data_IF_816320511989
#
_entry.id   IF_816320511989
#
_cell.length_a   1.000
_cell.length_b   1.000
_cell.length_c   1.000
_cell.angle_alpha   90.00
_cell.angle_beta   90.00
_cell.angle_gamma   90.00
#
_symmetry.space_group_name_H-M   'P 1'
#
loop_
_entity.id
_entity.type
_entity.pdbx_description
1 polymer ?
#
# COMPACT_ATOMS: atom_id res chain seq x y z
N UNK A 1 24.91 43.54 45.32
CA UNK A 1 24.15 43.79 44.02
C UNK A 1 25.16 43.51 43.05
N UNK A 2 25.54 41.97 42.53
CA UNK A 2 26.76 41.58 41.84
C UNK A 2 25.92 40.97 40.37
N UNK A 3 26.05 41.79 39.55
CA UNK A 3 25.88 41.63 37.91
C UNK A 3 27.38 41.01 37.24
N UNK A 4 26.66 39.44 36.99
CA UNK A 4 27.77 38.96 36.91
C UNK A 4 28.41 39.37 35.05
N UNK A 5 29.45 39.17 34.66
CA UNK A 5 29.60 39.82 33.52
C UNK A 5 29.15 39.68 32.08
N UNK A 6 28.78 40.46 31.55
CA UNK A 6 28.39 40.23 30.11
C UNK A 6 28.05 39.11 29.83
N UNK A 7 26.28 38.37 29.89
CA UNK A 7 25.71 37.64 29.76
C UNK A 7 25.64 38.01 27.92
N UNK A 8 26.69 37.05 27.02
CA UNK A 8 26.33 37.37 25.66
C UNK A 8 25.45 35.70 25.41
N UNK A 9 24.87 36.06 24.37
CA UNK A 9 24.07 34.94 23.84
C UNK A 9 24.62 33.75 23.38
N UNK A 10 26.10 33.48 23.05
CA UNK A 10 26.69 32.34 23.43
C UNK A 10 27.05 31.87 24.33
N UNK A 11 27.66 32.80 25.54
CA UNK A 11 27.39 31.98 26.96
C UNK A 11 26.36 32.03 27.43
N UNK A 12 24.89 32.37 27.10
CA UNK A 12 23.88 31.94 27.89
C UNK A 12 23.40 30.19 27.06
N UNK A 13 23.83 30.24 25.62
CA UNK A 13 23.38 29.05 24.94
C UNK A 13 24.58 27.96 25.21
N UNK A 14 25.53 27.97 25.71
CA UNK A 14 26.75 27.66 26.24
C UNK A 14 26.02 27.07 27.78
N UNK A 15 25.62 27.72 28.75
CA UNK A 15 25.33 27.38 30.07
C UNK A 15 23.89 26.54 29.90
N UNK A 16 23.17 27.33 28.95
CA UNK A 16 22.06 25.91 28.47
C UNK A 16 22.03 24.64 27.95
N UNK A 17 23.06 24.34 26.92
CA UNK A 17 23.51 22.90 26.75
C UNK A 17 24.19 22.18 28.44
N UNK A 18 25.20 22.88 28.89
CA UNK A 18 25.89 22.74 29.68
C UNK A 18 24.69 22.07 30.76
N UNK A 19 24.06 22.76 31.01
CA UNK A 19 22.55 22.19 31.83
C UNK A 19 22.06 20.85 31.38
N UNK A 20 21.64 21.24 30.43
CA UNK A 20 21.19 19.93 29.63
C UNK A 20 21.62 18.58 29.26
N UNK A 21 23.52 18.71 29.45
CA UNK A 21 24.30 17.27 29.51
C UNK A 21 24.44 16.92 30.94
N UNK A 22 24.44 17.91 32.24
CA UNK A 22 24.65 17.50 33.44
C UNK A 22 23.15 16.93 34.00
N UNK A 23 21.85 16.99 33.07
CA UNK A 23 20.81 16.70 33.89
C UNK A 23 20.34 18.08 34.46
N UNK A 24 20.86 18.89 34.68
CA UNK A 24 20.52 20.04 35.85
C UNK A 24 19.46 21.25 35.01
N UNK A 25 18.64 20.62 34.60
CA UNK A 25 17.14 21.20 34.13
C UNK A 25 16.64 22.82 34.47
N UNK A 26 17.64 23.00 35.91
CA UNK A 26 17.68 24.59 36.86
C UNK A 26 18.13 25.08 36.01
N UNK A 27 19.47 24.80 35.74
CA UNK A 27 20.68 25.60 35.07
C UNK A 27 20.23 26.07 33.65
N UNK A 28 19.46 24.73 33.03
CA UNK A 28 19.23 24.95 31.82
C UNK A 28 18.28 26.28 31.20
N UNK A 29 17.32 26.24 31.95
CA UNK A 29 16.08 26.87 32.38
C UNK A 29 16.46 28.70 32.21
N UNK A 30 17.15 28.69 33.48
CA UNK A 30 17.54 29.77 33.74
C UNK A 30 18.99 30.56 33.09
N UNK A 31 19.25 29.71 32.25
CA UNK A 31 20.12 30.06 30.79
C UNK A 31 19.70 30.46 29.72
N UNK A 32 18.47 29.96 29.29
CA UNK A 32 17.74 29.94 28.48
C UNK A 32 16.85 31.25 28.52
N UNK A 33 16.52 31.29 29.59
CA UNK A 33 15.36 32.26 29.82
C UNK A 33 16.13 33.68 30.08
N UNK A 34 18.12 33.72 30.26
CA UNK A 34 18.44 34.50 30.19
C UNK A 34 18.86 34.97 28.43
N UNK A 35 18.81 33.80 27.62
CA UNK A 35 19.18 34.00 26.07
C UNK A 35 18.11 35.17 25.72
N UNK A 36 16.91 34.04 26.41
CA UNK A 36 15.52 35.11 25.47
C UNK A 36 15.57 36.92 25.84
N UNK A 37 16.11 37.14 26.99
CA UNK A 37 16.28 38.75 27.71
C UNK A 37 16.97 39.38 26.52
N UNK A 38 17.99 38.35 25.81
CA UNK A 38 19.03 39.32 24.42
C UNK A 38 18.24 39.20 23.83
N UNK A 39 18.25 37.53 23.30
CA UNK A 39 17.53 37.38 21.77
C UNK A 39 16.03 36.45 22.01
N UNK A 40 15.32 37.73 22.07
CA UNK A 40 13.29 37.55 22.17
C UNK A 40 13.40 36.12 21.00
N UNK A 41 13.70 36.06 19.82
CA UNK A 41 12.95 35.05 19.22
C UNK A 41 13.75 33.81 18.77
N UNK A 42 14.70 33.54 19.83
CA UNK A 42 15.33 31.99 19.90
C UNK A 42 14.32 30.85 19.79
N UNK A 43 14.35 30.16 18.83
CA UNK A 43 13.04 29.58 18.81
C UNK A 43 13.98 27.72 19.87
N UNK A 44 14.87 28.14 19.62
CA UNK A 44 15.55 26.67 20.58
C UNK A 44 15.27 26.89 21.72
N UNK A 45 15.92 28.32 22.58
CA UNK A 45 15.25 28.68 23.73
C UNK A 45 13.85 28.68 23.94
N UNK A 46 12.64 29.15 23.18
CA UNK A 46 11.28 29.35 22.86
C UNK A 46 10.64 27.70 23.55
N UNK A 47 11.30 26.88 22.55
CA UNK A 47 10.73 25.25 22.85
C UNK A 47 11.23 24.80 23.45
N UNK A 48 11.85 24.80 24.33
CA UNK A 48 12.52 24.47 25.73
C UNK A 48 11.96 24.44 26.79
N UNK A 49 11.75 26.36 26.86
CA UNK A 49 11.24 26.55 27.85
C UNK A 49 9.79 26.37 28.15
N UNK A 50 9.03 26.53 26.97
CA UNK A 50 7.79 25.88 26.73
C UNK A 50 7.71 24.43 27.30
N UNK A 51 8.65 23.56 26.84
CA UNK A 51 8.47 22.47 27.43
C UNK A 51 8.47 22.61 28.77
N UNK A 52 9.71 22.72 29.31
CA UNK A 52 9.62 22.80 30.69
C UNK A 52 8.03 23.32 31.35
N UNK A 53 7.21 24.58 30.65
CA UNK A 53 6.22 25.13 31.06
C UNK A 53 4.83 23.94 31.24
N UNK A 54 4.92 22.97 30.39
CA UNK A 54 3.55 21.99 29.92
C UNK A 54 4.06 20.88 30.72
N UNK A 55 5.23 20.37 31.20
CA UNK A 55 5.53 19.56 32.10
C UNK A 55 5.53 20.03 33.68
N UNK A 56 4.94 21.46 33.99
CA UNK A 56 4.23 22.10 35.08
C UNK A 56 3.05 22.37 35.34
N UNK A 57 2.03 21.97 33.77
CA UNK A 57 0.68 22.44 33.81
C UNK A 57 0.71 23.56 33.33
N UNK A 58 1.21 24.39 32.85
CA UNK A 58 1.33 25.93 32.50
C UNK A 58 0.89 25.78 31.41
N UNK A 59 -0.13 25.22 30.36
CA UNK A 59 -0.41 25.01 29.04
C UNK A 59 -0.52 26.40 28.31
N UNK A 60 -1.21 27.52 29.07
CA UNK A 60 -1.29 28.49 28.38
C UNK A 60 0.19 29.21 28.17
N UNK A 61 1.05 29.72 29.40
CA UNK A 61 2.20 30.08 28.62
C UNK A 61 3.06 29.10 28.23
N UNK A 62 3.04 27.73 27.58
CA UNK A 62 3.46 26.79 26.63
C UNK A 62 2.95 27.70 25.17
N UNK A 63 1.70 27.74 25.49
CA UNK A 63 1.11 28.16 23.85
C UNK A 63 1.58 29.17 23.20
N UNK A 64 1.79 30.42 24.16
CA UNK A 64 2.29 31.53 23.85
C UNK A 64 3.75 31.24 23.44
N UNK A 65 4.81 30.83 24.23
CA UNK A 65 6.43 30.45 23.63
C UNK A 65 6.21 30.01 22.21
N UNK A 66 5.38 29.20 22.34
CA UNK A 66 5.20 28.16 21.08
C UNK A 66 4.47 28.74 19.87
N UNK A 67 3.72 29.77 19.73
CA UNK A 67 3.43 30.95 18.99
C UNK A 67 4.50 31.69 18.68
N UNK A 68 5.35 31.97 19.43
CA UNK A 68 6.78 33.02 19.53
C UNK A 68 7.81 31.91 18.69
N UNK A 69 8.17 30.69 18.65
CA UNK A 69 8.70 30.36 18.02
C UNK A 69 8.22 29.96 16.92
N UNK A 70 7.31 29.59 16.37
CA UNK A 70 6.63 29.84 15.59
C UNK A 70 6.56 30.61 14.54
N UNK A 71 6.49 32.44 15.18
CA UNK A 71 7.08 33.34 14.62
C UNK A 71 8.38 33.72 13.96
N UNK A 72 9.16 32.94 14.48
CA UNK A 72 10.75 33.09 14.38
C UNK A 72 11.05 32.30 13.65
N UNK A 73 10.38 30.57 13.42
CA UNK A 73 10.92 29.83 12.89
C UNK A 73 9.68 29.22 11.87
N UNK A 74 9.25 29.55 10.78
CA UNK A 74 7.43 29.61 10.17
C UNK A 74 7.42 28.33 9.97
N UNK A 75 8.64 27.41 9.33
CA UNK A 75 9.21 26.06 9.07
C UNK A 75 9.63 25.10 9.72
N UNK A 76 9.47 25.13 10.49
CA UNK A 76 9.94 24.34 11.32
C UNK A 76 8.38 23.37 11.96
N UNK A 77 8.56 22.11 11.17
CA UNK A 77 7.42 21.14 11.73
C UNK A 77 7.49 20.58 13.33
N UNK A 78 8.74 20.66 13.89
CA UNK A 78 8.37 20.21 15.57
C UNK A 78 7.71 21.10 16.59
N UNK A 79 8.43 22.86 15.89
CA UNK A 79 7.70 23.85 16.42
C UNK A 79 5.72 23.48 16.78
N UNK A 80 5.37 23.20 15.56
CA UNK A 80 3.82 23.19 14.86
C UNK A 80 3.58 22.09 15.68
N UNK A 81 3.92 20.49 15.65
CA UNK A 81 3.63 19.29 16.54
C UNK A 81 3.54 19.59 18.02
N UNK A 82 4.92 20.22 18.77
CA UNK A 82 4.56 21.01 20.34
C UNK A 82 3.39 21.65 20.20
N UNK A 83 3.15 22.75 19.24
CA UNK A 83 2.12 24.10 19.37
C UNK A 83 0.72 22.94 19.74
N UNK A 84 0.88 21.82 18.84
CA UNK A 84 -0.56 21.76 18.12
C UNK A 84 -0.88 20.72 19.72
N UNK A 85 0.35 19.93 20.21
CA UNK A 85 0.45 19.23 21.75
C UNK A 85 -0.21 19.96 22.48
N UNK A 86 0.29 21.54 22.41
CA UNK A 86 0.10 22.46 23.87
C UNK A 86 -1.44 22.72 23.75
N UNK A 87 -2.00 22.75 22.03
CA UNK A 87 -3.31 23.35 21.86
C UNK A 87 -4.47 22.29 22.64
N UNK A 88 -3.80 21.12 22.50
CA UNK A 88 -4.72 19.96 22.66
C UNK A 88 -4.60 19.70 24.18
N UNK A 89 -4.00 19.70 24.61
CA UNK A 89 -4.13 19.98 26.71
C UNK A 89 -4.93 20.83 27.10
N UNK A 90 -5.06 22.08 26.47
CA UNK A 90 -5.48 23.24 26.56
C UNK A 90 -7.43 23.11 26.19
N UNK A 91 -7.26 21.95 25.16
CA UNK A 91 -8.77 21.57 24.77
C UNK A 91 -8.98 22.16 23.83
N UNK A 92 -8.33 23.18 23.13
CA UNK A 92 -8.42 23.56 21.52
C UNK A 92 -8.40 23.40 20.56
N UNK A 93 -9.11 21.90 20.51
CA UNK A 93 -9.02 21.08 19.44
C UNK A 93 -8.82 21.11 18.11
N UNK A 94 -9.90 22.51 17.58
CA UNK A 94 -9.46 22.54 16.27
C UNK A 94 -7.92 23.67 15.84
N UNK A 95 -7.04 24.95 16.77
CA UNK A 95 -5.81 25.36 16.80
C UNK A 95 -4.84 23.98 16.66
N UNK A 96 -5.48 22.78 17.59
CA UNK A 96 -4.41 21.61 17.31
C UNK A 96 -4.50 20.90 16.18
N UNK A 97 -5.46 20.89 15.31
CA UNK A 97 -5.89 20.02 14.41
C UNK A 97 -4.80 20.64 13.46
N UNK A 98 -4.99 22.30 13.05
CA UNK A 98 -4.62 23.22 12.02
C UNK A 98 -2.94 23.15 12.00
N UNK A 99 -2.51 23.65 13.23
CA UNK A 99 -1.16 23.27 13.97
C UNK A 99 -0.57 21.92 13.26
N UNK A 100 -1.34 20.91 13.53
CA UNK A 100 -0.56 19.80 13.10
C UNK A 100 -0.70 19.12 11.90
N UNK A 101 -2.08 19.61 10.97
CA UNK A 101 -1.54 19.65 9.85
C UNK A 101 -1.00 20.26 8.84
N UNK A 102 -0.36 21.81 9.59
CA UNK A 102 0.66 22.34 8.72
C UNK A 102 2.31 21.74 9.34
N UNK A 103 2.32 21.48 10.34
CA UNK A 103 3.56 20.55 10.38
C UNK A 103 3.47 18.95 9.63
N UNK A 104 2.92 18.72 9.33
CA UNK A 104 2.60 17.43 8.63
C UNK A 104 2.73 17.58 7.09
N UNK A 105 2.42 19.07 6.56
CA UNK A 105 2.50 19.98 4.88
C UNK A 105 4.12 19.63 4.78
N UNK A 106 4.55 20.52 6.36
CA UNK A 106 6.16 20.44 6.11
C UNK A 106 7.16 18.95 6.02
N UNK A 107 6.77 18.41 7.11
CA UNK A 107 7.22 16.57 7.31
C UNK A 107 6.14 15.73 7.63
N UNK A 108 6.19 14.86 5.80
CA UNK A 108 5.07 14.32 5.80
C UNK A 108 5.46 13.06 6.66
N UNK A 109 6.40 12.95 6.92
CA UNK A 109 7.01 11.41 7.78
C UNK A 109 6.71 11.34 9.20
N UNK A 110 6.34 12.34 9.81
CA UNK A 110 6.44 12.78 10.83
C UNK A 110 5.08 12.23 11.66
N UNK A 111 5.08 10.82 11.98
CA UNK A 111 4.29 9.82 12.24
C UNK A 111 3.61 9.78 14.00
N UNK A 112 4.59 10.98 14.58
CA UNK A 112 3.53 11.29 16.11
C UNK A 112 3.45 12.54 16.05
N UNK A 113 3.16 13.43 14.55
CA UNK A 113 2.28 14.45 15.04
C UNK A 113 1.17 13.47 13.80
N UNK A 114 1.19 12.86 12.89
CA UNK A 114 -0.03 11.72 12.71
C UNK A 114 -0.79 11.59 13.70
N UNK A 115 -0.04 10.45 14.79
CA UNK A 115 -0.69 9.73 15.95
C UNK A 115 -1.31 11.00 16.61
N UNK A 116 -1.06 12.17 16.85
CA UNK A 116 -1.61 13.15 17.84
C UNK A 116 -3.17 13.72 16.90
N UNK A 117 -2.54 13.63 15.80
CA UNK A 117 -3.86 14.13 15.00
C UNK A 117 -5.26 12.89 14.98
N UNK A 118 -4.63 11.45 14.75
CA UNK A 118 -5.68 10.93 15.36
C UNK A 118 -6.76 11.00 16.35
N UNK A 119 -5.64 11.45 17.72
CA UNK A 119 -6.17 11.93 19.13
C UNK A 119 -6.95 13.08 18.88
N UNK A 120 -6.71 13.75 18.51
CA UNK A 120 -7.41 15.67 18.50
C UNK A 120 -9.01 14.82 17.14
N UNK A 121 -8.50 14.35 16.19
CA UNK A 121 -10.10 13.87 15.87
C UNK A 121 -11.11 12.70 16.51
N UNK A 122 -10.34 11.87 17.13
CA UNK A 122 -11.47 11.22 18.13
C UNK A 122 -11.86 11.92 19.20
N UNK A 123 -11.25 13.03 19.72
CA UNK A 123 -12.02 13.37 20.60
C UNK A 123 -12.72 14.84 20.21
N UNK A 124 -12.67 14.91 19.17
CA UNK A 124 -13.84 15.39 18.24
C UNK A 124 -14.78 14.93 17.63
N UNK A 125 -14.66 13.59 18.02
CA UNK A 125 -15.96 12.10 17.34
C UNK A 125 -16.08 12.01 15.72
N UNK A 126 -14.75 12.85 14.94
CA UNK A 126 -14.50 12.70 13.39
C UNK A 126 -13.92 11.58 13.60
N UNK A 127 -14.83 9.88 14.07
CA UNK A 127 -14.25 8.65 13.63
C UNK A 127 -13.32 8.16 12.61
N UNK A 128 -13.98 8.50 11.31
CA UNK A 128 -13.04 8.45 10.17
C UNK A 128 -11.77 8.75 9.77
N UNK A 129 -12.14 9.82 10.14
CA UNK A 129 -10.32 10.77 10.30
C UNK A 129 -9.48 10.65 10.96
N UNK A 130 -9.92 10.39 12.63
CA UNK A 130 -9.46 9.48 13.78
C UNK A 130 -8.58 8.51 13.14
N UNK A 131 -9.21 7.09 12.16
CA UNK A 131 -9.05 5.79 12.09
C UNK A 131 -8.16 6.16 10.94
N UNK A 132 -8.26 7.17 9.92
CA UNK A 132 -7.37 7.27 8.78
C UNK A 132 -6.09 8.01 9.62
N UNK A 133 -5.97 8.72 10.78
CA UNK A 133 -5.14 9.73 10.68
C UNK A 133 -3.76 8.35 11.55
N UNK A 134 -4.86 8.06 12.52
CA UNK A 134 -4.01 6.59 13.35
C UNK A 134 -3.24 5.56 12.21
N UNK A 135 -4.35 5.03 11.15
CA UNK A 135 -3.79 4.06 10.47
C UNK A 135 -2.29 4.33 9.86
N UNK A 136 -2.36 5.88 9.24
CA UNK A 136 -0.65 6.67 8.65
C UNK A 136 0.04 6.41 9.24
N UNK A 137 -0.33 7.11 10.79
CA UNK A 137 0.59 6.88 11.75
C UNK A 137 1.79 5.59 12.21
N UNK A 138 0.77 4.95 11.92
CA UNK A 138 1.23 3.10 12.40
C UNK A 138 1.94 3.13 11.08
N UNK A 139 1.74 2.84 10.33
CA UNK A 139 2.10 2.46 8.52
C UNK A 139 3.56 2.84 8.49
N UNK A 140 3.05 3.98 8.92
CA UNK A 140 4.82 5.43 8.35
C UNK A 140 5.68 5.00 9.34
N UNK A 141 5.43 4.66 10.66
CA UNK A 141 6.56 4.48 11.86
C UNK A 141 6.75 3.10 11.60
N UNK A 142 6.20 1.87 11.33
CA UNK A 142 6.47 0.69 11.07
C UNK A 142 7.50 0.84 9.90
N UNK A 143 7.17 1.55 8.73
CA UNK A 143 7.76 1.12 7.48
C UNK A 143 9.39 1.77 8.20
N UNK A 144 9.92 2.29 9.27
CA UNK A 144 11.07 2.42 9.90
C UNK A 144 11.57 2.12 11.01
N UNK A 145 11.24 0.76 10.97
CA UNK A 145 10.89 -0.26 12.17
C UNK A 145 10.72 0.74 13.98
N UNK A 146 9.85 1.63 13.46
CA UNK A 146 8.94 1.83 14.97
C UNK A 146 8.05 1.22 14.81
N UNK A 147 7.29 1.32 16.57
CA UNK A 147 5.67 0.84 16.85
C UNK A 147 6.11 -0.50 16.51
N UNK A 148 6.60 -1.09 16.50
CA UNK A 148 6.11 -2.94 16.66
C UNK A 148 6.59 -3.59 17.71
N UNK A 149 6.86 -3.14 18.77
CA UNK A 149 7.20 -3.39 19.58
C UNK A 149 6.94 -2.62 20.70
N UNK A 150 6.88 -2.90 22.16
CA UNK A 150 7.34 -1.94 23.53
C UNK A 150 8.92 -1.23 23.34
N UNK A 151 9.50 -2.01 22.72
CA UNK A 151 11.45 -2.02 22.70
C UNK A 151 11.41 -1.07 21.18
N UNK A 152 10.61 -1.16 20.56
CA UNK A 152 10.79 -0.18 19.46
C UNK A 152 9.63 1.44 19.66
N UNK A 153 9.14 1.39 20.69
CA UNK A 153 8.16 2.48 21.37
C UNK A 153 8.76 2.67 22.29
N UNK A 154 8.67 4.63 21.63
CA UNK A 154 9.25 5.49 23.04
C UNK A 154 8.60 5.34 24.55
N UNK A 155 8.56 5.36 25.79
CA UNK A 155 7.88 4.97 26.66
C UNK A 155 6.49 6.26 26.95
N UNK A 156 7.08 7.21 26.58
CA UNK A 156 5.95 8.38 26.59
C UNK A 156 4.65 8.46 25.75
N UNK A 157 4.84 7.27 24.13
CA UNK A 157 4.06 7.21 23.47
C UNK A 157 3.43 6.10 23.26
N UNK A 158 4.16 4.77 23.93
CA UNK A 158 3.51 3.66 24.02
C UNK A 158 2.01 3.31 24.70
N UNK A 159 1.33 3.87 25.18
CA UNK A 159 -0.05 4.03 25.53
C UNK A 159 -1.06 4.43 24.45
N UNK A 160 -0.67 5.26 24.08
CA UNK A 160 -1.25 6.13 22.87
C UNK A 160 -1.22 5.49 21.66
N UNK A 161 0.30 4.94 21.09
CA UNK A 161 0.38 3.66 20.47
C UNK A 161 -0.40 2.37 20.17
N UNK A 162 -0.35 1.76 21.41
CA UNK A 162 -1.45 0.79 21.62
C UNK A 162 -3.20 1.06 21.49
N UNK A 163 -3.72 2.12 22.00
CA UNK A 163 -4.50 2.96 21.72
C UNK A 163 -4.65 2.75 20.17
N UNK A 164 -4.27 3.63 19.26
CA UNK A 164 -4.58 3.72 18.26
C UNK A 164 -4.76 2.69 17.36
N UNK A 165 -4.12 1.63 17.67
CA UNK A 165 -3.81 0.65 17.35
C UNK A 165 -5.04 -0.64 17.59
N UNK A 166 -5.83 -0.49 19.06
CA UNK A 166 -6.73 -1.13 19.16
C UNK A 166 -7.96 -0.55 18.55
N UNK A 167 -7.61 0.67 18.41
CA UNK A 167 -9.05 1.45 17.55
C UNK A 167 -8.89 1.69 16.06
N UNK A 168 -7.81 1.35 15.57
CA UNK A 168 -7.92 1.23 13.91
C UNK A 168 -8.66 -0.56 14.08
N UNK A 169 -8.35 -1.27 14.99
CA UNK A 169 -8.38 -2.62 14.47
C UNK A 169 -9.94 -2.98 14.89
N UNK A 170 -10.36 -2.46 15.82
CA UNK A 170 -12.16 -2.30 16.31
C UNK A 170 -12.65 -1.65 14.79
N UNK A 171 -12.28 -0.23 14.63
CA UNK A 171 -12.90 0.36 13.60
C UNK A 171 -13.11 -0.43 12.16
N UNK A 172 -11.95 -0.94 11.94
CA UNK A 172 -11.72 -1.83 10.35
C UNK A 172 -12.63 -3.08 10.60
N UNK A 173 -12.84 -3.92 11.89
CA UNK A 173 -13.82 -4.63 11.94
C UNK A 173 -15.13 -4.16 11.84
N UNK A 174 -15.55 -3.27 12.63
CA UNK A 174 -17.33 -2.33 12.33
C UNK A 174 -17.06 -2.14 10.73
N UNK A 175 -15.98 -1.58 10.07
CA UNK A 175 -16.27 -0.64 8.73
C UNK A 175 -16.22 -2.49 7.57
N UNK A 176 -15.62 -3.11 8.12
CA UNK A 176 -15.65 -4.59 6.82
C UNK A 176 -16.98 -5.11 7.54
N UNK A 177 -17.52 -5.35 8.40
CA UNK A 177 -19.02 -6.15 8.89
C UNK A 177 -20.38 -5.21 8.27
N UNK A 178 -19.80 -3.90 8.06
CA UNK A 178 -20.96 -2.95 7.89
C UNK A 178 -20.96 -3.11 6.41
N UNK A 179 -20.17 -3.41 5.23
CA UNK A 179 -19.93 -3.69 4.00
C UNK A 179 -20.14 -4.93 3.93
N UNK A 180 -20.07 -6.17 4.42
CA UNK A 180 -20.85 -7.72 4.22
C UNK A 180 -22.54 -7.69 4.79
N UNK A 181 -22.67 -6.63 5.79
CA UNK A 181 -24.43 -7.10 6.01
C UNK A 181 -25.37 -7.09 5.41
N UNK A 182 -24.99 -6.32 4.37
CA UNK A 182 -26.48 -5.84 3.23
C UNK A 182 -26.26 -7.50 2.39
N UNK A 183 -25.35 -7.92 2.08
CA UNK A 183 -25.26 -9.09 1.31
C UNK A 183 -25.56 -10.61 2.76
N UNK A 184 -25.63 -10.64 3.91
CA UNK A 184 -26.08 -11.51 4.81
C UNK A 184 -27.24 -11.01 4.81
N UNK A 185 -28.29 -10.03 4.68
CA UNK A 185 -29.88 -9.46 4.58
C UNK A 185 -30.32 -10.61 3.42
N UNK A 186 -29.13 -10.22 2.10
CA UNK A 186 -29.81 -10.69 0.79
C UNK A 186 -29.64 -12.40 0.81
N UNK A 187 -28.47 -12.89 0.81
CA UNK A 187 -28.14 -14.85 0.73
C UNK A 187 -28.31 -15.02 2.22
N UNK A 188 -28.25 -14.59 3.29
CA UNK A 188 -28.54 -15.63 4.39
C UNK A 188 -26.96 -15.49 5.46
N UNK A 189 -26.59 -15.54 6.13
CA UNK A 189 -25.54 -15.54 7.10
C UNK A 189 -25.05 -17.00 7.05
N UNK A 190 -25.74 -18.07 7.15
CA UNK A 190 -25.12 -19.40 6.43
C UNK A 190 -24.13 -19.66 5.22
N UNK A 191 -25.02 -18.95 4.50
CA UNK A 191 -23.66 -18.91 2.73
C UNK A 191 -22.94 -17.91 2.84
N UNK A 192 -22.24 -16.76 4.20
CA UNK A 192 -21.49 -16.23 4.26
C UNK A 192 -20.35 -16.62 5.16
N UNK A 193 -20.26 -17.51 5.89
CA UNK A 193 -19.68 -18.13 6.47
C UNK A 193 -18.32 -17.81 6.74
N UNK A 194 -18.28 -18.57 5.29
CA UNK A 194 -16.77 -18.54 4.55
C UNK A 194 -16.29 -17.26 4.35
N UNK A 195 -16.71 -15.94 4.14
CA UNK A 195 -16.58 -14.54 4.26
C UNK A 195 -16.47 -14.28 5.80
N UNK A 196 -17.13 -14.91 6.62
CA UNK A 196 -16.98 -13.91 8.38
C UNK A 196 -15.77 -14.92 8.83
N UNK A 197 -15.38 -16.05 8.23
CA UNK A 197 -13.94 -16.34 8.99
C UNK A 197 -13.01 -16.17 7.82
N UNK A 198 -13.59 -15.67 6.60
CA UNK A 198 -12.52 -15.20 6.05
C UNK A 198 -11.93 -13.54 6.56
N UNK A 199 -12.96 -12.42 6.78
CA UNK A 199 -12.73 -11.44 7.38
C UNK A 199 -12.03 -11.72 8.71
N UNK A 200 -11.87 -12.40 9.70
CA UNK A 200 -11.73 -12.53 10.83
C UNK A 200 -9.80 -13.00 10.60
N UNK A 201 -9.69 -13.98 9.65
CA UNK A 201 -8.50 -14.47 9.06
C UNK A 201 -8.07 -12.75 8.44
N UNK A 202 -8.13 -12.01 7.92
CA UNK A 202 -7.68 -10.94 7.56
C UNK A 202 -7.47 -9.50 8.61
N UNK A 203 -8.25 -10.23 9.75
CA UNK A 203 -8.07 -9.02 10.78
C UNK A 203 -7.51 -9.43 11.70
N UNK A 204 -6.71 -10.33 11.59
CA UNK A 204 -5.68 -11.47 12.62
C UNK A 204 -6.09 -11.86 13.77
N UNK A 205 -7.60 -11.93 14.11
CA UNK A 205 -8.16 -12.65 14.96
C UNK A 205 -7.98 -13.78 14.77
N UNK A 206 -7.69 -14.37 13.71
CA UNK A 206 -7.74 -16.58 14.00
C UNK A 206 -6.20 -16.30 12.79
N UNK A 207 -5.82 -17.27 13.25
CA UNK A 207 -5.00 -17.78 12.47
C UNK A 207 -5.00 -18.21 10.97
N UNK A 208 -4.89 -17.96 9.54
CA UNK A 208 -5.21 -18.63 8.65
C UNK A 208 -4.93 -19.98 8.54
N UNK A 209 -5.72 -21.07 8.18
CA UNK A 209 -5.92 -22.94 8.18
C UNK A 209 -5.35 -23.28 7.07
N UNK A 210 -3.88 -23.15 6.80
CA UNK A 210 -3.19 -23.31 5.72
C UNK A 210 -3.00 -24.96 5.23
N UNK A 211 -4.00 -25.62 4.42
CA UNK A 211 -4.04 -27.11 4.16
C UNK A 211 -2.50 -27.53 3.74
N UNK A 212 -2.45 -26.49 2.77
CA UNK A 212 -0.90 -27.03 1.85
C UNK A 212 0.29 -25.98 2.44
N UNK A 213 1.48 -26.17 3.24
CA UNK A 213 1.93 -25.16 3.97
C UNK A 213 2.95 -23.97 2.37
N UNK A 214 2.93 -24.50 1.30
CA UNK A 214 3.54 -24.09 -0.06
C UNK A 214 2.31 -23.34 -0.59
N UNK A 215 1.35 -23.25 -0.46
CA UNK A 215 0.03 -21.94 -0.64
C UNK A 215 0.40 -20.91 0.36
N UNK A 216 1.08 -20.01 0.06
CA UNK A 216 0.90 -18.80 1.03
C UNK A 216 0.29 -17.03 0.16
N UNK A 217 -1.08 -17.19 0.28
CA UNK A 217 -1.50 -15.76 -0.38
C UNK A 217 -0.84 -14.58 0.20
N UNK A 218 -0.28 -13.54 -0.35
CA UNK A 218 0.11 -12.12 0.31
C UNK A 218 -0.84 -11.15 0.97
N UNK A 219 -2.23 -11.48 0.17
CA UNK A 219 -2.76 -10.16 1.02
C UNK A 219 -4.06 -11.09 1.82
N UNK A 220 -5.08 -11.88 0.99
CA UNK A 220 -6.35 -12.61 1.17
C UNK A 220 -5.99 -13.96 0.84
N UNK A 221 -6.57 -14.68 1.91
CA UNK A 221 -6.66 -16.05 2.23
C UNK A 221 -8.44 -16.47 2.45
N UNK A 222 -9.01 -17.01 1.48
CA UNK A 222 -10.19 -17.50 1.94
C UNK A 222 -10.49 -18.83 1.99
N UNK A 223 -11.25 -19.25 3.14
CA UNK A 223 -10.86 -20.51 3.70
C UNK A 223 -11.83 -21.29 3.01
N UNK A 224 -11.53 -23.14 3.18
CA UNK A 224 -12.50 -24.28 2.67
C UNK A 224 -12.30 -24.31 0.86
N UNK A 225 -11.61 -23.31 0.54
CA UNK A 225 -11.18 -23.41 -0.71
C UNK A 225 -10.14 -24.74 -1.02
N UNK A 226 -10.69 -25.75 -1.46
CA UNK A 226 -9.52 -26.83 -1.83
C UNK A 226 -7.95 -26.63 -2.41
N UNK A 227 -7.17 -26.45 -1.69
CA UNK A 227 -5.32 -26.41 -2.11
C UNK A 227 -5.55 -27.25 -3.38
N UNK A 228 -4.75 -26.09 -4.21
CA UNK A 228 -4.60 -27.30 -5.78
C UNK A 228 -3.74 -26.66 -6.50
N UNK A 229 -2.71 -26.77 -7.22
CA UNK A 229 -1.55 -26.19 -8.21
C UNK A 229 -2.32 -25.59 -9.13
N UNK A 230 -2.32 -26.87 -9.74
CA UNK A 230 -3.48 -26.45 -11.45
C UNK A 230 -4.70 -26.61 -11.10
N UNK A 231 -5.44 -26.80 -11.73
CA UNK A 231 -7.06 -26.79 -12.15
C UNK A 231 -7.11 -27.46 -13.29
N UNK A 232 -8.41 -28.23 -13.28
CA UNK A 232 -8.91 -29.12 -14.55
C UNK A 232 -9.91 -27.94 -14.93
N UNK A 233 -9.36 -28.78 -16.71
CA UNK A 233 -9.99 -27.79 -17.73
C UNK A 233 -11.55 -27.09 -17.57
N UNK A 234 -12.11 -28.70 -17.28
CA UNK A 234 -14.02 -28.95 -17.35
C UNK A 234 -14.43 -27.85 -16.19
N UNK A 235 -13.28 -27.53 -15.26
CA UNK A 235 -13.82 -26.16 -14.23
C UNK A 235 -14.38 -24.96 -14.60
N UNK A 236 -13.78 -25.15 -16.12
CA UNK A 236 -14.17 -23.27 -16.81
C UNK A 236 -14.69 -23.58 -18.24
N UNK A 237 -15.63 -23.82 -17.87
CA UNK A 237 -16.42 -24.27 -19.34
C UNK A 237 -16.10 -23.05 -20.04
N UNK A 238 -16.32 -21.57 -19.74
CA UNK A 238 -16.50 -20.55 -20.75
C UNK A 238 -14.65 -20.22 -21.14
N UNK A 239 -13.84 -20.96 -20.95
CA UNK A 239 -12.72 -21.19 -21.75
C UNK A 239 -12.77 -21.64 -23.03
N UNK A 240 -14.13 -22.34 -23.39
CA UNK A 240 -14.04 -23.20 -24.45
C UNK A 240 -14.26 -22.13 -25.90
N UNK A 241 -14.88 -20.94 -25.28
CA UNK A 241 -15.21 -20.49 -26.56
C UNK A 241 -13.60 -19.33 -26.91
N UNK A 242 -12.84 -19.46 -26.13
CA UNK A 242 -11.13 -18.46 -25.78
C UNK A 242 -10.23 -19.68 -26.95
N UNK A 243 -10.71 -20.73 -26.41
CA UNK A 243 -9.65 -21.92 -27.37
C UNK A 243 -10.08 -22.30 -28.86
N UNK A 244 -11.35 -22.13 -28.85
CA UNK A 244 -12.08 -22.14 -30.76
C UNK A 244 -11.58 -20.67 -31.44
N UNK A 245 -11.63 -19.62 -30.59
CA UNK A 245 -11.53 -18.52 -31.32
C UNK A 245 -9.54 -18.09 -30.86
N UNK A 246 -8.61 -19.07 -30.97
CA UNK A 246 -7.55 -18.73 -30.59
C UNK A 246 -6.49 -18.09 -32.12
N UNK A 247 -7.17 -18.53 -33.04
CA UNK A 247 -6.47 -17.90 -34.32
C UNK A 247 -7.21 -16.46 -34.23
N UNK A 248 -8.00 -15.74 -34.33
CA UNK A 248 -8.82 -14.64 -34.33
C UNK A 248 -7.87 -14.45 -33.51
N UNK A 249 -7.24 -14.48 -32.24
CA UNK A 249 -6.96 -13.40 -31.04
C UNK A 249 -5.34 -13.57 -31.27
N UNK A 250 -4.58 -14.72 -32.03
CA UNK A 250 -3.31 -14.54 -32.77
C UNK A 250 -3.08 -13.66 -33.52
N UNK A 251 -4.26 -13.55 -34.52
CA UNK A 251 -4.26 -12.15 -35.88
C UNK A 251 -4.16 -10.99 -35.27
N UNK A 252 -5.10 -10.89 -34.21
CA UNK A 252 -4.38 -9.13 -33.18
C UNK A 252 -3.42 -9.07 -32.81
N UNK A 253 -3.16 -10.05 -32.20
CA UNK A 253 -1.81 -10.37 -31.41
C UNK A 253 -0.70 -10.02 -32.40
N UNK A 254 -0.47 -10.82 -33.48
CA UNK A 254 0.32 -10.48 -34.74
C UNK A 254 0.23 -8.66 -35.39
N UNK A 255 -0.52 -8.46 -35.26
CA UNK A 255 -1.00 -7.09 -35.22
C UNK A 255 -0.08 -5.89 -34.32
N UNK A 256 -0.80 -5.98 -32.83
CA UNK A 256 0.22 -5.31 -31.84
C UNK A 256 1.88 -5.83 -31.92
N UNK A 257 2.40 -6.92 -32.23
CA UNK A 257 3.59 -7.01 -31.92
C UNK A 257 4.49 -6.37 -33.38
N UNK A 258 3.73 -6.22 -34.55
CA UNK A 258 3.90 -5.72 -35.55
C UNK A 258 4.18 -4.05 -35.90
N UNK A 259 3.02 -3.91 -35.26
CA UNK A 259 2.59 -2.39 -35.36
C UNK A 259 2.37 -1.11 -34.23
N UNK A 260 2.90 -1.85 -33.20
CA UNK A 260 2.59 -1.48 -32.22
C UNK A 260 3.39 -1.80 -30.66
N UNK A 261 4.41 -2.11 -30.77
CA UNK A 261 6.11 -2.21 -29.98
C UNK A 261 5.79 -1.09 -29.09
N UNK A 262 5.61 0.18 -29.16
CA UNK A 262 5.50 1.21 -27.99
C UNK A 262 4.21 1.22 -27.21
N UNK A 263 3.78 0.74 -27.26
CA UNK A 263 2.08 0.21 -26.88
C UNK A 263 2.79 -1.00 -25.48
N UNK A 264 3.84 -1.97 -26.13
CA UNK A 264 4.10 -2.76 -24.78
C UNK A 264 4.66 -1.90 -23.85
N UNK A 265 4.26 -2.26 -22.94
CA UNK A 265 4.81 -1.47 -21.54
C UNK A 265 5.80 -2.66 -20.60
N UNK A 266 6.89 -2.31 -19.89
CA UNK A 266 6.98 -3.11 -18.69
C UNK A 266 5.75 -3.54 -17.94
N UNK A 267 6.08 -5.18 -17.76
CA UNK A 267 4.96 -5.58 -16.43
C UNK A 267 4.86 -5.12 -15.31
N UNK A 268 6.23 -5.36 -15.05
CA UNK A 268 6.19 -4.34 -13.04
C UNK A 268 5.97 -3.45 -13.12
N UNK A 269 5.81 -2.31 -14.19
CA UNK A 269 5.85 -0.84 -14.49
C UNK A 269 6.59 -0.12 -14.06
N UNK A 270 7.95 -0.43 -14.13
CA UNK A 270 9.31 0.00 -14.05
C UNK A 270 10.52 -0.48 -14.78
N UNK A 271 11.51 0.02 -15.19
CA UNK A 271 12.51 0.02 -15.89
C UNK A 271 13.66 -0.45 -14.96
N UNK A 272 13.86 -0.01 -14.10
CA UNK A 272 14.73 -0.05 -12.43
C UNK A 272 15.53 -1.44 -12.47
N UNK A 273 16.92 -0.94 -13.25
CA UNK A 273 18.12 -2.75 -12.88
C UNK A 273 17.29 -3.63 -11.78
N UNK A 274 17.42 -2.78 -10.25
CA UNK A 274 17.67 -3.25 -9.31
C UNK A 274 15.75 -4.17 -9.12
N UNK A 275 14.57 -3.56 -9.70
CA UNK A 275 13.35 -3.96 -9.31
C UNK A 275 13.14 -5.64 -10.97
N UNK A 276 14.05 -4.82 -11.57
CA UNK A 276 13.90 -5.86 -12.55
C UNK A 276 15.06 -7.05 -12.28
N UNK A 277 15.97 -7.03 -11.63
CA UNK A 277 17.02 -8.25 -10.96
C UNK A 277 16.09 -8.96 -9.98
N UNK A 278 15.26 -8.19 -9.13
CA UNK A 278 14.65 -8.77 -8.13
C UNK A 278 13.64 -9.85 -8.96
N UNK A 279 12.99 -9.92 -9.70
CA UNK A 279 12.11 -10.33 -10.49
C UNK A 279 12.51 -11.44 -11.57
N UNK A 280 13.66 -11.38 -12.58
CA UNK A 280 14.43 -11.34 -14.03
C UNK A 280 15.49 -11.74 -13.61
N UNK A 281 15.57 -13.31 -13.68
CA UNK A 281 17.30 -13.48 -14.02
C UNK A 281 17.21 -13.48 -15.54
N UNK A 282 18.58 -13.29 -16.11
CA UNK A 282 19.36 -12.44 -16.82
C UNK A 282 19.35 -13.70 -18.42
N UNK A 283 19.11 -13.30 -19.66
CA UNK A 283 19.36 -14.57 -20.66
C UNK A 283 20.69 -15.03 -21.03
N UNK A 284 20.81 -16.39 -20.88
CA UNK A 284 21.47 -17.12 -21.01
C UNK A 284 22.14 -16.82 -23.01
N UNK A 285 21.98 -16.03 -23.75
CA UNK A 285 21.60 -15.29 -25.18
C UNK A 285 21.85 -14.24 -25.34
N UNK A 286 21.87 -13.50 -26.67
CA UNK A 286 22.19 -12.05 -26.59
C UNK A 286 21.33 -10.85 -26.54
N UNK A 287 20.33 -11.12 -26.12
CA UNK A 287 18.84 -10.08 -25.87
C UNK A 287 18.89 -9.76 -24.20
N UNK A 288 19.40 -8.72 -24.05
CA UNK A 288 18.62 -8.26 -22.38
C UNK A 288 16.93 -8.79 -22.49
N UNK A 289 17.25 -9.91 -20.90
CA UNK A 289 15.84 -10.46 -20.66
C UNK A 289 14.72 -9.20 -20.46
N UNK A 290 13.55 -9.45 -20.74
CA UNK A 290 12.51 -8.46 -20.48
C UNK A 290 10.88 -9.17 -20.41
N UNK A 291 10.14 -8.78 -19.51
CA UNK A 291 8.60 -9.11 -19.84
C UNK A 291 7.69 -7.70 -19.55
N UNK A 292 7.09 -7.90 -20.92
CA UNK A 292 6.24 -6.83 -21.23
C UNK A 292 5.30 -7.24 -21.43
N UNK A 293 4.20 -6.19 -21.44
CA UNK A 293 2.45 -6.52 -21.33
C UNK A 293 1.89 -5.05 -22.52
N UNK A 294 0.79 -6.45 -22.94
CA UNK A 294 -0.25 -5.47 -23.81
C UNK A 294 -1.69 -5.24 -22.55
N UNK A 295 -1.90 -4.36 -22.42
CA UNK A 295 -3.36 -4.44 -20.82
C UNK A 295 -4.29 -4.31 -21.80
N UNK A 296 -5.17 -4.88 -21.25
CA UNK A 296 -6.51 -4.74 -21.43
C UNK A 296 -7.40 -4.23 -20.66
N UNK A 297 -6.94 -4.72 -19.53
CA UNK A 297 -7.10 -4.06 -18.19
C UNK A 297 -6.05 -4.41 -17.48
N UNK A 298 -5.78 -3.26 -16.55
CA UNK A 298 -5.18 -3.32 -15.08
C UNK A 298 -5.43 -2.64 -13.94
N UNK A 299 -5.41 -3.69 -13.13
CA UNK A 299 -6.11 -2.88 -12.16
C UNK A 299 -7.67 -2.61 -12.06
N UNK A 300 -8.22 -3.55 -12.59
CA UNK A 300 -9.90 -3.14 -13.07
C UNK A 300 -9.90 -2.25 -14.06
N UNK A 301 -9.09 -1.56 -14.71
CA UNK A 301 -9.13 -0.31 -14.98
C UNK A 301 -8.75 -0.81 -16.51
N UNK A 302 -9.99 -0.60 -17.79
CA UNK A 302 -10.17 -0.66 -19.07
C UNK A 302 -8.66 0.35 -19.62
N UNK A 303 -8.14 -0.11 -20.65
CA UNK A 303 -7.52 0.59 -21.64
C UNK A 303 -8.26 0.47 -23.14
N UNK A 304 -8.80 2.00 -23.23
CA UNK A 304 -9.42 2.02 -24.56
C UNK A 304 -9.04 1.63 -25.51
N UNK A 305 -7.46 2.41 -25.77
CA UNK A 305 -6.98 2.25 -26.65
C UNK A 305 -6.32 1.19 -27.17
N UNK A 306 -5.83 0.36 -26.23
CA UNK A 306 -5.55 -1.48 -26.67
C UNK A 306 -7.07 -2.36 -27.08
N UNK A 307 -8.20 -2.22 -26.78
CA UNK A 307 -9.17 -2.56 -26.76
C UNK A 307 -9.21 -2.30 -28.17
N UNK A 308 -9.52 -0.92 -28.88
CA UNK A 308 -10.00 -0.72 -30.16
C UNK A 308 -8.81 -1.43 -30.93
N UNK A 309 -7.91 -1.73 -30.77
CA UNK A 309 -6.88 -2.52 -32.20
C UNK A 309 -6.95 -4.05 -31.46
N UNK A 310 -7.67 -4.44 -30.59
CA UNK A 310 -8.16 -5.83 -30.65
C UNK A 310 -9.85 -6.15 -30.34
N UNK A 311 -10.55 -5.54 -31.06
CA UNK A 311 -11.71 -5.79 -30.74
C UNK A 311 -12.62 -7.09 -30.50
N UNK A 312 -11.72 -7.72 -31.23
CA UNK A 312 -12.46 -9.62 -31.23
C UNK A 312 -12.09 -9.88 -30.11
N UNK A 313 -10.49 -9.95 -29.29
CA UNK A 313 -10.24 -10.15 -28.48
C UNK A 313 -11.18 -9.67 -26.92
N UNK A 314 -11.40 -8.54 -27.22
CA UNK A 314 -11.55 -7.85 -26.15
C UNK A 314 -13.40 -7.93 -26.12
N UNK A 315 -13.63 -8.15 -26.96
CA UNK A 315 -15.77 -8.81 -27.00
C UNK A 315 -15.44 -10.02 -26.44
N UNK A 316 -14.52 -11.17 -27.00
CA UNK A 316 -13.86 -12.29 -25.81
C UNK A 316 -14.08 -12.26 -24.85
N UNK A 317 -13.37 -11.25 -23.87
CA UNK A 317 -13.04 -11.14 -22.75
C UNK A 317 -13.87 -10.91 -21.98
N UNK A 318 -14.89 -9.36 -22.48
CA UNK A 318 -16.13 -8.96 -21.74
C UNK A 318 -16.99 -9.87 -21.70
N UNK A 319 -17.18 -10.89 -22.34
CA UNK A 319 -18.37 -12.08 -22.13
C UNK A 319 -17.47 -13.30 -21.17
N UNK A 320 -16.45 -12.94 -20.83
CA UNK A 320 -16.23 -14.43 -19.85
C UNK A 320 -16.29 -13.91 -18.34
N UNK A 321 -16.61 -14.74 -17.43
CA UNK A 321 -16.76 -14.79 -16.14
C UNK A 321 -15.80 -14.05 -15.50
N UNK A 322 -15.05 -13.11 -15.44
CA UNK A 322 -13.66 -12.99 -14.93
C UNK A 322 -13.97 -11.85 -13.56
N UNK A 323 -12.64 -12.00 -12.94
CA UNK A 323 -12.98 -11.28 -11.42
C UNK A 323 -13.25 -10.12 -11.66
N UNK A 324 -14.05 -9.18 -10.70
CA UNK A 324 -14.34 -7.83 -11.39
C UNK A 324 -14.29 -7.12 -10.08
N UNK A 325 -13.59 -6.82 -9.72
CA UNK A 325 -12.93 -6.11 -8.21
C UNK A 325 -12.75 -4.77 -8.37
N UNK A 326 -13.16 -3.52 -8.54
CA UNK A 326 -12.94 -1.71 -8.21
C UNK A 326 -11.46 -1.85 -8.18
N UNK A 327 -11.10 -1.47 -8.88
CA UNK A 327 -9.76 -0.72 -8.77
C UNK A 327 -8.61 -1.48 -8.32
N UNK A 328 -9.25 -3.36 -8.67
CA UNK A 328 -7.78 -4.26 -8.24
C UNK A 328 -8.20 -5.41 -9.28
N UNK A 329 -9.50 -5.56 -10.01
CA UNK A 329 -9.40 -6.77 -10.91
C UNK A 329 -10.16 -6.71 -12.01
N UNK A 330 -10.44 -6.91 -13.02
CA UNK A 330 -9.06 -7.68 -13.52
C UNK A 330 -8.21 -7.31 -13.99
N UNK A 331 -6.75 -8.14 -14.05
CA UNK A 331 -5.70 -8.14 -14.83
C UNK A 331 -6.35 -8.83 -16.55
N UNK A 332 -6.10 -8.36 -17.25
CA UNK A 332 -5.89 -9.15 -18.74
C UNK A 332 -5.27 -8.21 -19.67
N UNK A 333 -4.36 -9.27 -19.90
CA UNK A 333 -3.08 -8.69 -20.99
C UNK A 333 -2.53 -9.63 -22.07
N UNK A 334 -1.84 -9.42 -22.73
CA UNK A 334 -0.83 -9.84 -24.24
C UNK A 334 0.48 -9.98 -22.83
N UNK A 335 0.90 -11.30 -22.33
CA UNK A 335 2.09 -11.34 -21.42
C UNK A 335 3.16 -11.74 -22.59
N UNK A 336 4.27 -11.04 -22.53
CA UNK A 336 5.19 -11.67 -23.66
C UNK A 336 6.33 -11.05 -23.01
N UNK A 337 7.34 -12.68 -23.33
CA UNK A 337 8.66 -13.23 -22.52
C UNK A 337 9.12 -12.52 -23.35
N UNK A 338 10.58 -12.22 -24.17
CA UNK A 338 11.55 -12.23 -24.25
C UNK A 338 12.15 -13.99 -24.19
N UNK A 339 13.31 -13.62 -25.25
CA UNK A 339 14.53 -15.27 -25.59
C UNK A 339 15.02 -15.25 -23.92
N UNK A 340 15.48 -16.45 -23.79
CA UNK A 340 15.99 -16.33 -22.51
C UNK A 340 15.84 -16.04 -21.23
N UNK A 341 14.53 -15.31 -21.10
CA UNK A 341 13.66 -14.92 -19.93
C UNK A 341 13.62 -15.91 -19.09
N UNK A 342 13.84 -15.57 -17.49
CA UNK A 342 13.24 -16.85 -16.36
C UNK A 342 12.60 -15.69 -15.28
N UNK A 343 11.50 -15.34 -15.15
CA UNK A 343 10.71 -14.81 -14.35
C UNK A 343 10.93 -15.56 -13.13
N UNK A 344 11.91 -15.05 -12.05
CA UNK A 344 11.99 -15.47 -10.65
C UNK A 344 10.91 -16.28 -9.88
N UNK A 345 11.02 -17.12 -8.77
CA UNK A 345 9.57 -17.41 -7.82
C UNK A 345 9.06 -16.09 -7.18
N UNK A 346 8.10 -16.32 -7.08
CA UNK A 346 7.10 -15.17 -6.62
C UNK A 346 5.48 -15.85 -6.22
N UNK A 347 4.79 -14.71 -5.80
CA UNK A 347 3.12 -15.43 -5.04
C UNK A 347 1.87 -14.45 -5.38
N UNK A 348 0.97 -14.72 -5.74
CA UNK A 348 -0.02 -14.14 -5.74
C UNK A 348 -0.84 -13.39 -4.43
N UNK A 349 -1.24 -12.86 -4.33
CA UNK A 349 -2.57 -12.11 -3.36
C UNK A 349 -3.23 -12.29 -2.37
N UNK A 350 -4.06 -13.22 -3.28
CA UNK A 350 -5.10 -14.29 -2.84
C UNK A 350 -5.57 -15.37 -3.70
N UNK A 351 -6.36 -16.50 -3.21
CA UNK A 351 -7.00 -17.75 -3.55
C UNK A 351 -8.38 -17.42 -4.22
N UNK A 352 -9.12 -16.48 -3.71
CA UNK A 352 -10.18 -16.02 -4.80
C UNK A 352 -10.55 -15.82 -5.84
N UNK A 353 -9.25 -15.46 -6.35
CA UNK A 353 -8.86 -15.54 -7.75
C UNK A 353 -7.81 -16.39 -8.07
N UNK A 354 -7.84 -16.94 -9.54
CA UNK A 354 -6.93 -17.84 -10.23
C UNK A 354 -6.26 -17.16 -11.80
N UNK A 355 -5.34 -17.52 -11.99
CA UNK A 355 -4.64 -17.11 -13.16
C UNK A 355 -4.76 -18.22 -14.07
N UNK A 356 -5.21 -17.60 -15.48
CA UNK A 356 -5.83 -18.31 -16.52
C UNK A 356 -4.59 -17.50 -17.35
N UNK A 357 -4.14 -18.60 -18.25
CA UNK A 357 -3.20 -18.00 -19.65
C UNK A 357 -3.62 -19.27 -20.80
N UNK A 358 -4.10 -18.60 -21.48
CA UNK A 358 -4.28 -18.75 -23.08
C UNK A 358 -3.16 -19.13 -23.62
N UNK A 359 -2.31 -19.93 -24.15
CA UNK A 359 -0.86 -19.58 -24.88
C UNK A 359 -0.90 -19.59 -26.37
N UNK A 360 -0.44 -18.58 -26.64
CA UNK A 360 -1.09 -18.30 -28.21
C UNK A 360 0.42 -17.94 -29.29
N UNK A 361 1.95 -18.29 -28.47
CA UNK A 361 2.83 -17.98 -29.37
C UNK A 361 3.84 -19.31 -28.14
N UNK A 362 4.38 -20.42 -28.68
CA UNK A 362 5.10 -21.09 -27.05
C UNK A 362 6.05 -21.93 -27.62
N UNK A 363 7.52 -21.07 -28.16
CA UNK A 363 8.54 -21.59 -28.55
C UNK A 363 8.99 -22.87 -27.81
N UNK A 364 9.91 -23.98 -27.95
CA UNK A 364 10.62 -25.25 -27.25
C UNK A 364 11.29 -24.44 -25.84
N UNK A 365 11.28 -25.40 -24.88
CA UNK A 365 11.93 -24.99 -24.24
C UNK A 365 11.00 -23.73 -22.97
N UNK A 366 9.68 -23.55 -23.00
CA UNK A 366 9.07 -22.72 -22.22
C UNK A 366 8.69 -23.45 -21.08
N UNK A 367 8.13 -23.40 -20.37
CA UNK A 367 7.16 -23.64 -19.27
C UNK A 367 7.12 -22.88 -17.80
N UNK A 368 6.53 -23.19 -17.30
CA UNK A 368 6.00 -22.41 -15.61
C UNK A 368 5.43 -23.50 -14.51
N UNK A 369 6.42 -23.52 -13.88
CA UNK A 369 6.29 -24.20 -12.28
C UNK A 369 5.41 -23.53 -11.43
N UNK A 370 4.88 -24.28 -10.67
CA UNK A 370 3.49 -23.39 -9.53
C UNK A 370 3.60 -24.60 -8.79
N UNK A 371 3.93 -24.16 -6.96
CA UNK A 371 3.81 -25.22 -6.37
C UNK A 371 4.82 -26.33 -6.24
N UNK A 372 6.24 -26.33 -7.23
CA UNK A 372 7.13 -27.42 -7.89
C UNK A 372 6.56 -28.19 -8.79
N UNK A 373 5.47 -28.18 -9.25
CA UNK A 373 4.75 -29.18 -10.50
C UNK A 373 5.20 -28.22 -11.66
N UNK A 374 5.97 -28.94 -12.72
CA UNK A 374 6.30 -27.98 -13.97
C UNK A 374 5.39 -28.35 -15.25
N UNK A 375 4.63 -27.07 -16.02
CA UNK A 375 3.53 -27.23 -17.02
C UNK A 375 4.55 -26.70 -18.47
N UNK A 376 4.33 -27.64 -19.12
CA UNK A 376 4.33 -26.93 -20.58
C UNK A 376 2.85 -26.84 -21.10
N UNK A 377 3.36 -25.17 -21.63
CA UNK A 377 2.15 -24.72 -22.43
C UNK A 377 1.96 -25.83 -23.70
N UNK A 378 0.60 -25.74 -23.72
CA UNK A 378 0.00 -26.02 -25.27
C UNK A 378 -0.72 -25.26 -25.71
N UNK A 379 -0.16 -24.72 -26.80
CA UNK A 379 -0.72 -23.57 -27.69
C UNK A 379 -2.24 -23.89 -28.05
N UNK A 380 -3.50 -22.50 -27.80
CA UNK A 380 -4.26 -22.56 -28.00
C UNK A 380 -5.27 -23.55 -27.16
N UNK A 381 -4.95 -23.69 -25.83
CA UNK A 381 -5.28 -24.73 -24.44
C UNK A 381 -5.24 -24.09 -23.19
N UNK A 382 -5.92 -23.84 -23.07
CA UNK A 382 -5.95 -22.90 -21.34
C UNK A 382 -5.31 -23.82 -20.28
N UNK A 383 -4.75 -23.01 -19.45
CA UNK A 383 -3.81 -23.52 -17.88
C UNK A 383 -4.50 -22.75 -17.12
N UNK A 384 -5.00 -22.87 -16.33
CA UNK A 384 -5.39 -22.69 -14.61
C UNK A 384 -4.77 -22.54 -13.55
N UNK A 385 -4.22 -21.66 -13.22
CA UNK A 385 -3.29 -22.41 -11.72
C UNK A 385 -3.66 -21.40 -10.67
N UNK A 386 -3.53 -21.69 -9.47
CA UNK A 386 -3.45 -20.95 -8.07
C UNK A 386 -2.32 -20.39 -8.10
N UNK A 387 -1.89 -19.27 -8.58
CA UNK A 387 -0.75 -18.31 -8.20
C UNK A 387 -0.41 -17.92 -6.69
N UNK A 388 -0.67 -18.22 -5.82
CA UNK A 388 -0.63 -18.32 -4.26
C UNK A 388 0.20 -18.99 -3.99
N UNK A 389 0.52 -20.19 -4.45
CA UNK A 389 1.49 -21.18 -4.64
C UNK A 389 2.89 -20.21 -4.94
N UNK A 390 3.97 -21.01 -5.05
CA UNK A 390 4.84 -19.72 -5.18
C UNK A 390 5.37 -20.69 -6.84
N UNK A 391 5.40 -19.82 -8.18
CA UNK A 391 5.50 -19.93 -9.77
C UNK A 391 6.47 -19.02 -9.49
N UNK A 392 7.21 -19.86 -10.97
CA UNK A 392 7.79 -19.04 -11.79
C UNK A 392 7.71 -19.54 -13.51
N UNK A 393 8.01 -18.91 -14.04
CA UNK A 393 7.88 -18.64 -15.42
C UNK A 393 9.22 -18.68 -16.38
N UNK A 394 9.92 -19.87 -17.78
CA UNK A 394 10.60 -19.41 -18.24
C UNK A 394 10.47 -19.18 -19.95
N UNK A 395 11.30 -18.52 -20.58
CA UNK A 395 11.23 -19.22 -21.81
C UNK A 395 13.17 -18.96 -22.10
N UNK A 396 13.25 -20.62 -22.59
CA UNK A 396 14.58 -20.67 -22.30
C UNK A 396 15.16 -20.88 -24.04
N UNK A 397 14.17 -20.30 -24.78
CA UNK A 397 14.21 -20.56 -26.68
C UNK A 397 14.81 -19.41 -26.88
N UNK A 398 15.36 -19.23 -28.41
CA UNK A 398 16.02 -18.11 -29.02
C UNK A 398 14.45 -17.45 -29.83
N UNK A 399 13.51 -17.57 -29.33
CA UNK A 399 11.84 -17.16 -29.77
C UNK A 399 11.12 -16.58 -28.86
N UNK A 400 10.51 -15.41 -29.00
CA UNK A 400 9.90 -14.97 -27.93
C UNK A 400 8.13 -15.47 -27.42
N UNK A 401 8.21 -15.48 -26.31
CA UNK A 401 6.76 -16.34 -26.19
C UNK A 401 5.76 -15.21 -25.42
N UNK A 402 4.28 -15.56 -25.91
CA UNK A 402 3.30 -14.64 -26.08
C UNK A 402 1.82 -15.53 -25.36
N UNK A 403 1.67 -15.79 -23.88
CA UNK A 403 0.66 -15.68 -23.54
C UNK A 403 -0.70 -14.72 -23.23
N UNK A 404 -1.92 -14.85 -23.36
CA UNK A 404 -3.25 -14.10 -22.84
C UNK A 404 -3.92 -14.38 -21.05
N UNK A 405 -2.87 -13.45 -20.36
CA UNK A 405 -3.62 -13.90 -19.11
C UNK A 405 -4.77 -13.37 -18.70
N UNK A 406 -5.41 -13.51 -18.11
CA UNK A 406 -6.67 -13.43 -17.63
C UNK A 406 -7.11 -14.08 -16.04
N UNK A 407 -7.93 -13.21 -14.94
CA UNK A 407 -7.84 -13.34 -13.95
C UNK A 407 -9.26 -14.00 -14.05
N UNK A 408 -9.61 -15.57 -13.54
CA UNK A 408 -10.44 -15.82 -13.46
C UNK A 408 -11.36 -16.41 -11.50
N UNK A 409 -12.55 -16.00 -11.42
CA UNK A 409 -12.67 -16.76 -10.00
C UNK A 409 -12.22 -17.88 -9.34
N UNK A 410 -12.09 -18.28 -8.77
CA UNK A 410 -11.85 -19.80 -8.17
C UNK A 410 -13.00 -20.00 -8.13
N UNK A 411 -13.27 -21.48 -8.85
CA UNK A 411 -14.93 -22.23 -9.28
C UNK A 411 -15.10 -22.82 -7.90
N UNK A 412 -14.78 -23.01 -6.94
CA UNK A 412 -15.13 -23.27 -4.88
C UNK A 412 -15.77 -21.79 -4.48
N UNK A 413 -15.83 -20.71 -5.29
CA UNK A 413 -16.77 -19.71 -4.80
C UNK A 413 -18.04 -19.49 -5.26
N UNK A 414 -18.90 -19.42 -4.37
CA UNK A 414 -20.71 -19.27 -4.88
C UNK A 414 -20.77 -17.88 -5.19
N UNK A 415 -21.61 -17.41 -5.73
CA UNK A 415 -22.14 -15.79 -6.24
C UNK A 415 -21.78 -15.31 -5.59
N UNK A 416 -22.53 -15.25 -4.43
CA UNK A 416 -22.52 -14.77 -2.32
C UNK A 416 -21.44 -14.25 -2.25
N UNK A 417 -20.21 -15.22 -2.28
CA UNK A 417 -18.80 -15.38 -1.64
C UNK A 417 -18.03 -14.19 -2.75
N UNK A 418 -18.15 -14.40 -4.44
CA UNK A 418 -18.03 -13.69 -5.21
C UNK A 418 -18.25 -12.04 -4.90
N UNK A 419 -19.79 -12.02 -4.93
CA UNK A 419 -19.86 -10.59 -4.55
C UNK A 419 -19.47 -9.84 -3.28
N UNK A 420 -19.35 -10.76 -1.76
CA UNK A 420 -18.59 -10.37 -1.22
C UNK A 420 -16.95 -10.01 -0.95
N UNK A 421 -16.39 -10.93 -1.77
CA UNK A 421 -14.73 -10.53 -2.34
C UNK A 421 -15.29 -9.09 -2.56
N UNK A 422 -15.24 -9.44 -3.71
CA UNK A 422 -15.66 -8.03 -4.25
C UNK A 422 -15.49 -6.62 -3.80
N UNK A 423 -16.96 -6.71 -3.01
CA UNK A 423 -17.14 -5.21 -2.02
C UNK A 423 -16.27 -5.72 -1.03
N UNK A 424 -15.83 -6.60 -0.21
CA UNK A 424 -14.92 -6.62 0.62
C UNK A 424 -13.45 -6.21 0.57
N UNK A 425 -12.66 -6.62 -1.02
CA UNK A 425 -11.54 -5.76 -1.26
C UNK A 425 -11.74 -4.90 -1.52
N UNK A 426 -12.46 -4.28 -2.28
CA UNK A 426 -12.66 -2.58 -3.21
C UNK A 426 -12.60 -1.68 -1.62
N UNK A 427 -13.58 -2.63 -0.07
CA UNK A 427 -13.54 -1.69 1.01
C UNK A 427 -12.15 -1.73 1.52
N UNK A 428 -11.01 -2.56 1.44
CA UNK A 428 -10.05 -2.67 2.11
C UNK A 428 -9.15 -1.63 1.39
N UNK A 429 -9.42 -1.54 -0.06
CA UNK A 429 -8.35 -0.52 -1.14
C UNK A 429 -8.57 0.62 -0.48
N UNK A 430 -9.99 1.03 -0.63
CA UNK A 430 -10.29 2.75 -0.33
C UNK A 430 -9.63 2.91 1.61
N UNK A 431 -9.71 2.01 2.07
CA UNK A 431 -9.27 2.16 3.93
C UNK A 431 -7.90 2.27 3.63
N UNK A 432 -6.92 1.55 3.25
CA UNK A 432 -5.68 1.38 3.05
C UNK A 432 -5.02 3.13 2.43
N UNK A 433 -6.01 2.93 1.25
CA UNK A 433 -5.83 4.40 0.53
C UNK A 433 -5.91 5.71 1.59
N UNK A 434 -6.90 5.83 2.62
CA UNK A 434 -7.38 6.32 3.47
C UNK A 434 -5.76 7.00 4.47
N UNK A 435 -5.23 5.84 4.74
CA UNK A 435 -4.27 6.23 5.89
C UNK A 435 -3.17 6.28 4.99
N UNK A 436 -2.80 6.28 4.10
CA UNK A 436 -1.61 6.96 3.10
C UNK A 436 -1.12 8.18 3.51
N UNK A 437 0.14 8.32 3.39
CA UNK A 437 0.07 10.03 3.02
C UNK A 437 0.29 10.23 0.97
N UNK A 438 -0.15 11.51 1.27
CA UNK A 438 -0.68 11.60 -0.32
C UNK A 438 0.98 11.73 -0.88
N UNK A 439 1.87 10.69 -1.49
CA UNK A 439 2.61 11.00 -2.46
C UNK A 439 2.83 12.52 -3.17
N UNK A 440 4.03 13.01 -2.78
CA UNK A 440 4.36 14.22 -3.76
C UNK A 440 4.14 13.03 -5.05
N UNK A 441 3.11 14.42 -5.80
CA UNK A 441 2.70 13.79 -7.36
C UNK A 441 3.96 13.74 -7.58
N UNK A 442 3.74 11.89 -8.30
CA UNK A 442 4.54 11.79 -9.06
C UNK A 442 4.64 12.72 -9.91
N UNK A 443 5.84 12.81 -11.02
CA UNK A 443 5.87 13.63 -12.06
C UNK A 443 4.82 13.20 -13.28
N UNK A 444 3.32 14.19 -13.41
CA UNK A 444 3.11 13.58 -14.86
C UNK A 444 3.54 12.97 -15.89
N UNK A 445 2.87 11.71 -16.10
CA UNK A 445 2.79 11.47 -17.46
C UNK A 445 2.41 12.23 -18.70
N UNK A 446 3.04 12.93 -18.85
CA UNK A 446 3.00 14.18 -20.40
C UNK A 446 1.94 13.42 -21.08
N UNK A 447 1.05 13.53 -20.90
CA UNK A 447 0.41 13.58 -22.61
C UNK A 447 0.37 14.66 -23.44
N UNK A 448 1.27 14.27 -24.21
CA UNK A 448 1.93 14.44 -25.54
C UNK A 448 0.67 14.22 -26.59
N UNK A 449 -0.49 15.59 -26.32
CA UNK A 449 -1.48 16.28 -27.41
C UNK A 449 0.02 16.69 -28.31
N UNK A 450 0.14 16.29 -29.68
CA UNK A 450 0.27 17.03 -30.44
C UNK A 450 -0.50 18.22 -31.10
N UNK A 451 -0.43 19.43 -30.68
CA UNK A 451 -0.78 20.77 -31.57
C UNK A 451 0.35 21.02 -32.24
N UNK A 452 -0.15 21.00 -33.36
CA UNK A 452 0.57 21.21 -35.02
C UNK A 452 1.03 20.78 -35.85
#
# INVERSE_FOLDING_TARGET
MDNPPNATPATCREQALAGLQRGDMALAEQAFSRLLEVQPDDAEALQFLATRQLSRGYTARAIELLLAAQRAQPQDAAILHQLGSAQMLAGDLQAAADSLHKGLELAPGMFVARLRLGVVFEQQGRQREAMSAYLGAINAAQAHGRWLSDATTAPGVRDAVKHATQYVAAGRRELFDAIIEPLRQRYGRSELSRVDQCLSIYLHEQPAPLPDPRQRPEFLYFPGIPSQTFYPRERFPAQAQLEAAVDVIREELRAVLSNGQDDLVPFLGTNSAEAVAAYLLGSSGTQEAAWDAFFFYRHGVRHDAHCARCPRTIGLLDSMPLVRVRDHAPETLYSVLRPGTHILPHRGVTNTRLVTHLPLIVPPNCALRVGGETHVWKEGRCVTFDDTFEHEAWNHSDQTRVVLIMDSWNPDLSEAEQAAVADLVAAIGDFNRSGETPAQPRPEESSGSPAG
#
